data_IF_998761001525
#
_entry.id   IF_998761001525
#
_cell.length_a   1.000
_cell.length_b   1.000
_cell.length_c   1.000
_cell.angle_alpha   90.00
_cell.angle_beta   90.00
_cell.angle_gamma   90.00
#
_symmetry.space_group_name_H-M   'P 1'
#
loop_
_entity.id
_entity.type
_entity.pdbx_description
1 polymer ?
#
# COMPACT_ATOMS: atom_id res chain seq x y z
N UNK A 1 6.43 -56.38 -10.34
CA UNK A 1 5.97 -55.22 -11.34
C UNK A 1 4.90 -54.56 -10.46
N UNK A 2 4.45 -54.99 -9.34
CA UNK A 2 3.82 -53.81 -8.59
C UNK A 2 4.97 -52.97 -7.30
N UNK A 3 6.28 -53.58 -6.97
CA UNK A 3 7.39 -52.71 -6.58
C UNK A 3 7.55 -51.97 -7.26
N UNK A 4 7.50 -51.58 -8.39
CA UNK A 4 8.48 -50.59 -9.30
C UNK A 4 7.24 -49.50 -9.38
N UNK A 5 5.92 -49.57 -9.08
CA UNK A 5 4.83 -48.60 -9.38
C UNK A 5 4.82 -47.71 -7.75
N UNK A 6 4.78 -48.63 -6.55
CA UNK A 6 5.17 -47.78 -5.54
C UNK A 6 6.55 -47.13 -5.70
N UNK A 7 7.52 -47.21 -6.33
CA UNK A 7 9.10 -46.73 -6.23
C UNK A 7 8.37 -45.71 -7.02
N UNK A 8 7.47 -45.60 -8.06
CA UNK A 8 7.65 -44.39 -8.88
C UNK A 8 6.48 -43.28 -8.69
N UNK A 9 5.65 -43.74 -7.50
CA UNK A 9 4.52 -42.99 -7.20
C UNK A 9 5.33 -42.13 -5.55
N UNK A 10 6.38 -43.21 -5.42
CA UNK A 10 6.74 -41.97 -3.78
C UNK A 10 8.15 -41.17 -4.64
N UNK A 11 8.23 -41.31 -6.00
CA UNK A 11 9.38 -40.30 -6.16
C UNK A 11 8.58 -39.28 -6.76
N UNK A 12 7.39 -39.43 -7.38
CA UNK A 12 6.63 -38.13 -7.49
C UNK A 12 5.99 -37.89 -6.75
N UNK A 13 5.68 -38.20 -5.29
CA UNK A 13 5.47 -37.15 -4.49
C UNK A 13 6.50 -36.59 -3.63
N UNK A 14 7.64 -36.61 -3.94
CA UNK A 14 9.16 -36.29 -3.55
C UNK A 14 9.35 -35.40 -4.54
N UNK A 15 9.14 -35.08 -5.75
CA UNK A 15 9.03 -34.10 -6.82
C UNK A 15 8.26 -32.83 -7.08
N UNK A 16 6.86 -33.45 -5.98
CA UNK A 16 5.75 -32.52 -5.75
C UNK A 16 5.96 -31.24 -4.80
N UNK A 17 6.49 -31.62 -3.87
CA UNK A 17 7.13 -31.02 -2.39
C UNK A 17 8.03 -29.76 -2.94
N UNK A 18 8.21 -29.87 -4.03
CA UNK A 18 8.58 -28.26 -4.43
C UNK A 18 7.60 -27.43 -3.66
N UNK A 19 7.29 -27.28 -3.00
CA UNK A 19 6.64 -25.75 -1.99
C UNK A 19 7.11 -24.70 -3.17
N UNK A 20 6.88 -24.39 -3.69
CA UNK A 20 7.32 -22.85 -4.68
C UNK A 20 7.55 -21.74 -3.83
N UNK A 21 9.11 -21.96 -3.35
CA UNK A 21 8.96 -20.22 -2.39
C UNK A 21 8.68 -19.04 -3.26
N UNK A 22 7.21 -18.43 -2.70
CA UNK A 22 6.84 -17.47 -3.78
C UNK A 22 8.01 -16.61 -3.89
N UNK A 23 8.50 -16.21 -5.37
CA UNK A 23 9.62 -15.46 -5.74
C UNK A 23 9.42 -14.70 -4.74
N UNK A 24 10.76 -13.64 -4.03
CA UNK A 24 10.65 -12.68 -3.24
C UNK A 24 9.92 -11.63 -4.11
N UNK A 25 9.97 -11.12 -5.51
CA UNK A 25 9.06 -10.23 -5.77
C UNK A 25 7.60 -10.22 -5.69
N UNK A 26 7.00 -11.69 -5.44
CA UNK A 26 5.48 -11.34 -5.26
C UNK A 26 5.60 -10.95 -4.00
N UNK A 27 5.96 -11.37 -2.95
CA UNK A 27 6.04 -10.44 -1.59
C UNK A 27 6.33 -8.99 -1.07
N UNK A 28 7.04 -8.19 -2.00
CA UNK A 28 7.38 -7.23 -2.82
C UNK A 28 6.19 -6.54 -3.67
N UNK A 29 5.56 -7.30 -4.41
CA UNK A 29 4.33 -6.47 -5.37
C UNK A 29 3.26 -6.38 -4.33
N UNK A 30 3.06 -7.61 -3.62
CA UNK A 30 2.16 -7.40 -1.85
C UNK A 30 2.22 -6.07 -1.26
N UNK A 31 3.65 -6.13 -0.68
CA UNK A 31 3.93 -5.02 0.30
C UNK A 31 3.81 -3.98 -0.53
N UNK A 32 4.16 -3.19 -1.95
CA UNK A 32 3.51 -2.74 -2.68
C UNK A 32 2.46 -2.21 -2.93
N UNK A 33 1.25 -2.96 -2.88
CA UNK A 33 -0.17 -2.91 -2.90
C UNK A 33 -0.25 -2.42 -1.47
N UNK A 34 -0.35 -2.95 -0.19
CA UNK A 34 -0.21 -2.75 0.86
C UNK A 34 0.14 -1.16 1.32
N UNK A 35 1.34 -0.60 0.51
CA UNK A 35 1.36 0.93 0.62
C UNK A 35 0.37 1.59 -0.26
N UNK A 36 -0.06 1.08 -1.33
CA UNK A 36 -1.16 1.91 -2.36
C UNK A 36 -2.19 2.01 -1.63
N UNK A 37 -2.85 0.83 -0.72
CA UNK A 37 -3.79 0.63 0.02
C UNK A 37 -4.02 1.74 0.99
N UNK A 38 -3.22 1.95 1.72
CA UNK A 38 -2.60 3.00 2.98
C UNK A 38 -2.78 4.45 2.44
N UNK A 39 -1.98 4.49 1.58
CA UNK A 39 -2.23 5.57 0.67
C UNK A 39 -3.03 6.28 0.16
N UNK A 40 -4.08 5.17 -0.34
CA UNK A 40 -5.54 5.54 -1.03
C UNK A 40 -6.72 6.12 0.49
N UNK A 41 -6.20 5.38 1.34
CA UNK A 41 -7.19 5.52 2.82
C UNK A 41 -6.72 6.67 3.57
N UNK A 42 -5.19 7.08 2.85
CA UNK A 42 -4.86 8.99 3.75
C UNK A 42 -5.44 9.88 2.85
N UNK A 43 -5.56 9.60 1.33
CA UNK A 43 -6.34 10.23 0.29
C UNK A 43 -7.59 10.54 0.77
N UNK A 44 -8.75 9.43 1.09
CA UNK A 44 -10.00 9.68 1.42
C UNK A 44 -9.97 10.26 2.91
N UNK A 45 -9.31 9.71 3.07
CA UNK A 45 -9.66 10.65 4.47
C UNK A 45 -9.11 12.23 4.76
N UNK A 46 -8.47 12.95 3.90
CA UNK A 46 -7.89 14.21 3.60
C UNK A 46 -9.12 14.77 2.51
N UNK A 47 -9.69 13.84 2.13
CA UNK A 47 -10.56 14.66 0.89
C UNK A 47 -11.92 14.60 1.89
N UNK A 48 -12.21 13.84 2.23
CA UNK A 48 -13.40 14.05 3.65
C UNK A 48 -13.25 14.67 5.07
N UNK A 49 -12.12 15.10 5.10
CA UNK A 49 -11.75 16.00 6.38
C UNK A 49 -10.69 17.00 5.73
N UNK A 50 -11.23 18.02 4.63
CA UNK A 50 -10.15 18.79 3.93
C UNK A 50 -9.73 20.18 5.06
N UNK A 51 -8.50 20.14 5.12
CA UNK A 51 -7.64 21.32 5.97
C UNK A 51 -8.05 22.43 5.47
N UNK A 52 -8.42 23.56 5.89
CA UNK A 52 -8.39 24.74 5.23
C UNK A 52 -7.86 25.02 3.95
N UNK A 53 -7.13 24.94 3.30
CA UNK A 53 -6.47 25.45 2.15
C UNK A 53 -5.87 24.15 1.27
N UNK A 54 -6.64 23.13 1.70
CA UNK A 54 -6.73 21.53 0.50
C UNK A 54 -7.93 21.88 -0.73
N UNK A 55 -7.15 21.66 -1.91
CA UNK A 55 -7.81 21.25 -2.83
C UNK A 55 -8.47 19.93 -3.27
N UNK A 56 -9.84 19.84 -2.32
CA UNK A 56 -10.71 18.83 -3.02
C UNK A 56 -10.92 18.35 -4.03
N UNK A 57 -10.63 19.50 -5.36
CA UNK A 57 -10.57 18.98 -6.13
C UNK A 57 -9.42 18.03 -7.02
N UNK A 58 -7.89 18.71 -6.27
CA UNK A 58 -7.04 17.87 -6.36
C UNK A 58 -6.93 16.73 -5.77
N UNK A 59 -7.33 16.39 -4.52
CA UNK A 59 -7.72 15.23 -4.08
C UNK A 59 -8.60 14.22 -4.55
N UNK A 60 -9.64 14.26 -5.52
CA UNK A 60 -10.45 13.65 -5.66
C UNK A 60 -9.45 12.97 -7.09
N UNK A 61 -9.31 14.25 -7.67
CA UNK A 61 -7.61 13.77 -8.98
C UNK A 61 -6.88 12.68 -8.29
N UNK A 62 -6.08 12.71 -7.40
CA UNK A 62 -5.39 11.90 -6.63
C UNK A 62 -6.09 10.10 -6.62
N UNK A 63 -7.19 10.61 -5.79
CA UNK A 63 -8.04 9.31 -5.92
C UNK A 63 -7.97 8.60 -7.01
N UNK A 64 -8.46 9.07 -8.60
CA UNK A 64 -8.69 8.60 -9.37
C UNK A 64 -7.39 7.74 -9.64
N UNK A 65 -6.23 8.97 -9.92
CA UNK A 65 -4.76 8.04 -10.12
C UNK A 65 -4.40 6.83 -9.30
N UNK A 66 -5.13 7.00 -7.90
CA UNK A 66 -4.57 5.70 -7.46
C UNK A 66 -5.72 4.21 -7.54
N UNK A 67 -6.64 4.83 -8.00
CA UNK A 67 -7.67 3.81 -8.71
C UNK A 67 -7.25 3.08 -9.78
N UNK A 68 -6.39 3.96 -10.28
CA UNK A 68 -5.96 3.80 -11.94
C UNK A 68 -4.46 2.66 -11.85
N UNK A 69 -3.77 2.81 -10.80
CA UNK A 69 -2.24 2.61 -10.58
C UNK A 69 -3.05 0.85 -9.49
N UNK A 70 -3.78 1.18 -8.66
CA UNK A 70 -4.52 -0.26 -8.34
C UNK A 70 -4.56 -1.22 -9.17
N UNK A 71 -5.81 -0.82 -10.30
CA UNK A 71 -6.32 -1.91 -11.14
C UNK A 71 -5.35 -2.57 -11.95
N UNK A 72 -4.31 -2.01 -12.40
CA UNK A 72 -2.96 -2.75 -13.47
C UNK A 72 -1.94 -2.86 -12.14
N UNK A 73 -2.03 -2.66 -11.17
CA UNK A 73 -0.17 -3.34 -10.78
C UNK A 73 -1.09 -4.49 -9.76
N UNK A 74 -2.28 -4.21 -8.57
CA UNK A 74 -2.85 -4.99 -7.20
C UNK A 74 -3.98 -5.80 -7.25
N UNK A 75 -5.17 -5.66 -8.70
CA UNK A 75 -6.05 -6.25 -8.87
C UNK A 75 -5.88 -7.00 -10.14
N UNK A 76 -4.70 -7.51 -10.45
CA UNK A 76 -4.19 -8.47 -11.35
C UNK A 76 -4.68 -9.63 -11.15
N UNK A 77 -5.79 -10.74 -11.77
CA UNK A 77 -5.58 -11.75 -11.26
C UNK A 77 -4.47 -12.61 -11.92
N UNK A 78 -3.71 -12.38 -12.79
CA UNK A 78 -2.60 -12.83 -13.27
C UNK A 78 -1.64 -12.24 -13.13
N UNK A 79 -0.55 -12.08 -12.45
CA UNK A 79 0.84 -11.40 -12.83
C UNK A 79 1.86 -11.84 -13.98
N UNK A 80 1.34 -11.93 -15.08
CA UNK A 80 1.88 -12.25 -16.23
C UNK A 80 2.96 -11.32 -16.64
N UNK A 81 3.79 -11.73 -17.06
CA UNK A 81 4.82 -11.03 -18.00
C UNK A 81 4.52 -9.43 -18.78
N UNK A 82 3.78 -9.92 -19.17
CA UNK A 82 3.10 -8.90 -19.61
C UNK A 82 2.64 -6.95 -18.46
N UNK A 83 1.48 -8.27 -17.33
CA UNK A 83 1.50 -6.89 -16.11
C UNK A 83 2.04 -6.92 -15.17
N UNK A 84 3.47 -7.70 -15.44
CA UNK A 84 4.79 -7.53 -14.61
C UNK A 84 5.68 -6.51 -14.97
N UNK A 85 6.06 -6.65 -16.62
CA UNK A 85 7.17 -6.00 -16.77
C UNK A 85 6.46 -5.12 -18.37
N UNK A 86 7.19 -3.86 -18.43
CA UNK A 86 6.47 -2.39 -18.80
C UNK A 86 5.24 -2.41 -19.24
N UNK A 87 4.30 -1.91 -18.11
CA UNK A 87 3.15 -2.25 -17.85
C UNK A 87 2.87 -0.53 -18.32
N UNK A 88 2.05 0.08 -19.12
CA UNK A 88 1.10 1.16 -19.43
C UNK A 88 0.08 1.56 -18.94
N UNK A 89 -0.26 2.78 -18.52
CA UNK A 89 -1.30 3.69 -18.48
C UNK A 89 -2.09 3.54 -19.98
N UNK A 90 -3.56 3.72 -20.08
CA UNK A 90 -3.55 4.09 -21.28
C UNK A 90 -3.17 5.33 -21.79
N UNK A 91 -2.98 6.22 -21.29
CA UNK A 91 -1.98 7.83 -21.89
C UNK A 91 -0.61 7.20 -21.81
N UNK A 92 0.00 5.81 -22.39
CA UNK A 92 1.21 6.05 -22.62
C UNK A 92 2.14 5.71 -21.51
N UNK A 93 1.98 6.69 -20.69
CA UNK A 93 2.97 6.24 -19.26
C UNK A 93 3.09 5.31 -18.24
N UNK A 94 4.64 5.03 -18.74
CA UNK A 94 4.83 3.78 -17.90
C UNK A 94 4.64 3.33 -16.26
N UNK A 95 4.13 2.56 -16.32
CA UNK A 95 3.07 1.87 -14.61
C UNK A 95 4.89 1.31 -14.12
N UNK A 96 5.81 0.60 -14.33
CA UNK A 96 6.57 -0.08 -13.71
C UNK A 96 7.55 -0.69 -15.10
N UNK A 97 9.16 -1.13 -15.14
CA UNK A 97 9.60 -1.50 -16.12
C UNK A 97 9.81 -3.38 -15.47
N UNK A 98 8.96 -4.11 -14.07
CA UNK A 98 9.71 -4.60 -13.52
C UNK A 98 8.78 -4.36 -12.28
N UNK A 99 7.41 -5.25 -12.04
CA UNK A 99 6.68 -4.21 -10.83
C UNK A 99 7.46 -5.08 -9.54
N UNK A 100 7.90 -5.94 -9.64
CA UNK A 100 8.77 -6.60 -8.38
C UNK A 100 9.68 -5.83 -7.84
N UNK A 101 10.54 -5.24 -9.14
CA UNK A 101 11.72 -5.06 -8.39
C UNK A 101 12.78 -3.49 -8.73
N UNK A 102 11.50 -3.07 -9.26
CA UNK A 102 11.97 -1.52 -10.10
C UNK A 102 10.98 -0.73 -9.63
N UNK A 103 10.93 0.75 -10.09
CA UNK A 103 10.28 1.68 -9.83
C UNK A 103 8.71 1.60 -10.14
N UNK A 104 7.82 1.97 -9.77
CA UNK A 104 6.29 2.21 -9.89
C UNK A 104 6.70 4.38 -9.70
N UNK A 105 5.49 4.55 -10.93
CA UNK A 105 4.82 5.80 -11.30
C UNK A 105 3.51 5.93 -11.36
N UNK A 106 2.90 6.57 -11.09
CA UNK A 106 1.71 7.28 -11.69
C UNK A 106 1.04 7.81 -13.07
N UNK A 107 0.44 7.28 -13.24
CA UNK A 107 -0.51 8.36 -14.49
C UNK A 107 -0.28 9.18 -15.00
N UNK A 108 -0.05 10.42 -13.86
CA UNK A 108 0.83 11.58 -14.58
C UNK A 108 2.24 11.66 -14.54
N UNK A 109 2.67 10.25 -14.50
CA UNK A 109 3.84 9.95 -15.01
C UNK A 109 5.01 10.36 -12.86
N UNK A 110 4.46 11.14 -12.51
CA UNK A 110 4.95 10.82 -11.41
C UNK A 110 5.49 9.54 -10.32
N UNK A 111 6.84 9.51 -9.60
CA UNK A 111 6.84 8.34 -9.21
C UNK A 111 6.41 8.26 -7.80
N UNK A 112 6.01 7.05 -7.55
CA UNK A 112 5.45 6.70 -6.32
C UNK A 112 5.88 5.99 -5.27
N UNK A 113 7.13 5.22 -5.73
CA UNK A 113 8.14 4.26 -4.97
C UNK A 113 9.17 3.83 -5.99
N UNK A 114 10.27 3.96 -4.98
CA UNK A 114 11.69 3.31 -6.17
C UNK A 114 11.94 1.82 -6.26
N UNK A 115 10.93 1.15 -5.48
CA UNK A 115 10.68 0.28 -5.63
C UNK A 115 9.71 -0.83 -4.43
N UNK A 116 9.53 -2.03 -4.82
CA UNK A 116 8.17 -2.97 -4.17
C UNK A 116 9.16 -3.40 -3.04
N UNK A 117 8.14 -3.80 -1.82
CA UNK A 117 9.21 -4.16 -0.51
C UNK A 117 10.46 -3.71 -0.22
N UNK A 118 11.07 -2.43 -0.67
CA UNK A 118 12.51 -1.72 -0.09
C UNK A 118 11.93 -0.68 1.04
N UNK A 119 12.81 -0.49 1.51
CA UNK A 119 13.20 1.37 2.49
C UNK A 119 13.18 2.12 1.19
N UNK A 120 11.77 3.05 1.18
CA UNK A 120 11.96 4.01 0.09
C UNK A 120 11.32 5.29 0.35
N UNK A 121 11.45 6.57 -0.01
CA UNK A 121 10.62 7.41 0.16
C UNK A 121 9.48 6.68 -0.64
N UNK A 122 8.03 7.22 -0.17
CA UNK A 122 7.08 6.62 -1.22
C UNK A 122 6.02 8.82 -1.52
N UNK A 123 5.68 8.95 -2.08
CA UNK A 123 5.11 9.89 -3.10
C UNK A 123 3.98 9.91 -2.99
N UNK A 124 3.11 10.97 -2.65
CA UNK A 124 1.76 11.26 -3.19
C UNK A 124 1.41 11.32 -4.81
N UNK A 125 0.41 11.57 -5.39
CA UNK A 125 0.31 11.66 -6.82
C UNK A 125 0.51 13.26 -7.17
N UNK A 126 0.35 13.94 -6.29
CA UNK A 126 0.51 15.56 -6.20
C UNK A 126 1.86 15.84 -5.29
N UNK A 127 3.28 14.66 -5.77
CA UNK A 127 4.57 14.86 -5.83
C UNK A 127 4.99 15.19 -4.09
N UNK A 128 4.36 15.47 -2.93
CA UNK A 128 4.48 15.46 -1.79
C UNK A 128 4.72 13.83 -1.19
N UNK A 129 5.71 13.72 -0.19
CA UNK A 129 5.96 12.77 1.09
C UNK A 129 4.89 12.19 1.32
N UNK A 130 4.89 10.92 1.23
CA UNK A 130 3.87 10.46 2.55
C UNK A 130 4.89 10.26 3.24
N UNK A 131 6.20 9.24 3.26
CA UNK A 131 7.20 8.69 3.85
C UNK A 131 8.15 8.87 3.21
N UNK A 132 9.70 9.60 4.20
CA UNK A 132 10.95 9.13 4.19
C UNK A 132 11.57 7.21 4.03
N UNK A 133 11.16 7.05 4.75
CA UNK A 133 11.54 5.69 5.31
C UNK A 133 10.88 4.97 5.60
N UNK A 134 10.33 3.97 4.27
CA UNK A 134 8.74 3.17 4.58
C UNK A 134 8.48 2.20 5.38
N UNK A 135 10.01 1.58 4.89
CA UNK A 135 10.38 0.11 5.92
C UNK A 135 10.36 0.59 7.51
N UNK A 136 10.37 1.42 8.08
CA UNK A 136 10.72 1.57 9.32
C UNK A 136 9.53 2.20 10.06
N UNK A 137 9.79 1.98 11.65
CA UNK A 137 8.47 2.07 12.07
C UNK A 137 8.49 3.28 13.17
N UNK A 138 9.85 3.86 12.98
CA UNK A 138 10.31 5.06 13.79
C UNK A 138 10.48 6.21 12.87
N UNK A 139 9.22 6.52 11.57
CA UNK A 139 9.35 7.64 10.70
C UNK A 139 8.35 8.61 10.79
N UNK A 140 8.29 9.82 10.38
CA UNK A 140 7.03 10.47 10.38
C UNK A 140 6.30 10.10 9.04
N UNK A 141 5.13 10.21 9.04
CA UNK A 141 3.67 10.09 8.16
C UNK A 141 3.68 11.65 7.84
N UNK A 142 3.24 11.36 6.80
CA UNK A 142 2.56 13.13 6.13
C UNK A 142 1.19 12.31 5.49
N UNK A 143 0.25 13.52 5.78
CA UNK A 143 -0.81 13.92 4.71
C UNK A 143 -0.45 14.16 3.20
N UNK A 144 -1.56 13.97 2.27
CA UNK A 144 -1.16 14.29 0.82
C UNK A 144 -1.46 15.81 0.91
N UNK A 145 -1.82 16.77 1.98
CA UNK A 145 -1.74 18.01 2.26
C UNK A 145 -0.37 18.32 2.41
N UNK A 146 0.54 17.81 3.07
CA UNK A 146 2.15 18.05 3.77
C UNK A 146 2.16 18.27 5.09
N UNK A 147 1.08 18.41 5.52
CA UNK A 147 1.10 17.98 6.93
C UNK A 147 1.73 16.71 7.60
N UNK A 148 1.69 16.56 8.97
CA UNK A 148 2.15 15.62 9.87
C UNK A 148 0.87 15.07 10.21
N UNK A 149 0.95 13.61 10.03
CA UNK A 149 -0.14 12.52 10.20
C UNK A 149 0.28 11.75 11.55
N UNK A 150 1.53 11.91 11.82
CA UNK A 150 2.26 11.22 12.88
C UNK A 150 3.69 10.72 12.97
N UNK A 151 4.69 11.20 14.49
CA UNK A 151 5.98 11.62 14.08
C UNK A 151 6.56 10.19 14.08
N UNK A 152 5.78 8.70 14.50
CA UNK A 152 6.37 7.61 14.14
C UNK A 152 5.17 6.48 14.22
N UNK A 153 5.83 5.66 13.07
CA UNK A 153 4.38 4.80 12.24
C UNK A 153 4.66 3.74 12.59
N UNK A 154 3.86 2.77 13.37
CA UNK A 154 4.51 1.41 13.93
C UNK A 154 4.85 1.60 15.27
N UNK A 155 4.95 2.51 15.93
CA UNK A 155 4.96 2.63 17.10
C UNK A 155 4.34 2.84 17.92
N UNK A 156 4.14 2.71 19.73
CA UNK A 156 3.16 2.94 21.11
C UNK A 156 3.43 4.36 20.92
N UNK A 157 2.32 4.32 21.82
CA UNK A 157 2.74 6.04 21.99
C UNK A 157 2.24 7.04 21.66
N UNK A 158 1.99 7.05 20.48
CA UNK A 158 1.70 7.88 19.48
C UNK A 158 0.82 8.84 19.03
N UNK A 159 0.92 10.09 19.01
CA UNK A 159 0.06 11.09 18.57
C UNK A 159 -0.27 11.11 17.06
N UNK A 160 -1.25 10.85 16.99
CA UNK A 160 -2.02 11.26 15.02
C UNK A 160 -3.09 12.19 15.75
N UNK A 161 -2.39 13.62 13.96
CA UNK A 161 -3.37 14.52 13.54
C UNK A 161 -3.95 14.22 12.63
N UNK A 162 -5.36 15.01 12.41
CA UNK A 162 -6.22 15.41 11.34
C UNK A 162 -5.10 15.97 9.97
N UNK A 163 -5.32 16.16 8.96
CA UNK A 163 -5.00 16.81 7.99
C UNK A 163 -4.61 18.30 8.39
N UNK A 164 -6.10 18.89 9.33
CA UNK A 164 -5.47 20.33 10.10
C UNK A 164 -4.36 20.43 10.94
N UNK A 165 -4.39 19.43 11.12
CA UNK A 165 -3.28 19.39 12.53
C UNK A 165 -4.27 19.64 14.27
N UNK A 166 -5.07 19.22 13.94
CA UNK A 166 -5.96 19.02 15.13
C UNK A 166 -5.71 17.46 15.28
N UNK A 167 -5.76 17.12 16.52
CA UNK A 167 -5.12 15.86 17.28
C UNK A 167 -6.63 14.76 17.10
N UNK A 168 -6.15 13.62 16.58
CA UNK A 168 -6.72 12.75 16.86
C UNK A 168 -7.08 11.60 18.01
N UNK A 169 -5.71 11.57 18.62
CA UNK A 169 -5.39 10.86 19.38
C UNK A 169 -4.11 10.69 20.02
N UNK A 170 -3.65 10.38 21.33
CA UNK A 170 -2.28 10.21 21.72
C UNK A 170 -1.32 9.46 21.95
N UNK A 171 -2.27 8.32 21.92
CA UNK A 171 -2.02 6.85 22.75
C UNK A 171 -1.93 5.50 21.34
N UNK A 172 -1.61 6.01 20.17
CA UNK A 172 -1.66 4.74 19.30
C UNK A 172 -0.73 3.53 19.16
N UNK A 173 -1.09 2.47 18.37
CA UNK A 173 -0.20 1.29 18.28
C UNK A 173 -0.40 0.56 19.37
N UNK A 174 -0.98 0.54 20.38
CA UNK A 174 -1.46 -0.56 21.39
C UNK A 174 -1.70 -2.04 21.18
N UNK A 175 -1.39 -3.10 21.54
CA UNK A 175 -1.89 -4.28 21.03
C UNK A 175 -3.44 -4.32 20.99
N UNK A 176 -3.97 -4.60 20.12
CA UNK A 176 -5.45 -5.03 19.55
C UNK A 176 -5.80 -3.44 20.04
N UNK A 177 -5.82 -2.75 19.57
CA UNK A 177 -6.08 -0.84 19.07
C UNK A 177 -6.91 -1.37 17.24
N UNK A 178 -7.82 -0.88 17.30
CA UNK A 178 -7.80 -0.86 15.53
C UNK A 178 -8.14 0.97 15.57
N UNK A 179 -7.91 1.30 14.04
CA UNK A 179 -8.31 2.48 13.95
C UNK A 179 -9.19 2.64 12.89
N UNK A 180 -10.06 3.09 12.42
CA UNK A 180 -11.15 3.23 11.64
C UNK A 180 -11.23 4.60 11.10
N UNK A 181 -11.64 4.83 9.83
CA UNK A 181 -12.60 5.91 9.71
C UNK A 181 -13.86 5.57 8.55
N UNK A 182 -14.24 6.80 9.29
CA UNK A 182 -15.46 6.45 8.14
C UNK A 182 -15.63 6.73 6.84
N UNK A 183 -16.65 5.93 6.04
CA UNK A 183 -16.94 5.76 4.55
C UNK A 183 -17.85 5.90 4.33
N UNK A 184 -18.21 6.79 3.23
CA UNK A 184 -20.04 6.63 2.87
C UNK A 184 -19.82 5.01 2.02
N UNK A 185 -21.05 4.47 2.09
CA UNK A 185 -21.69 3.26 1.88
C UNK A 185 -22.30 3.31 0.62
N UNK A 186 -22.53 2.57 -0.51
CA UNK A 186 -23.28 2.59 -1.53
C UNK A 186 -24.50 2.50 -1.20
N UNK A 187 -25.03 2.10 -0.37
CA UNK A 187 -26.34 1.75 0.60
C UNK A 187 -26.56 2.85 1.42
N UNK A 188 -26.55 4.44 0.97
CA UNK A 188 -26.36 5.09 1.92
C UNK A 188 -26.17 5.44 3.26
N UNK A 189 -25.43 4.27 3.73
CA UNK A 189 -24.98 4.40 5.26
C UNK A 189 -23.45 4.41 5.48
N UNK A 190 -22.65 4.85 6.48
CA UNK A 190 -21.67 5.06 7.05
C UNK A 190 -20.77 3.78 7.59
N UNK A 191 -20.13 3.36 6.74
CA UNK A 191 -19.21 1.94 6.60
C UNK A 191 -18.00 2.70 7.38
N UNK A 192 -17.34 1.50 8.62
CA UNK A 192 -15.53 1.90 9.12
C UNK A 192 -14.79 1.00 8.38
N UNK A 193 -13.49 1.29 7.95
CA UNK A 193 -12.67 0.69 6.87
C UNK A 193 -11.23 0.56 7.91
N UNK A 194 -10.68 -0.19 8.53
CA UNK A 194 -9.15 -0.40 9.13
C UNK A 194 -8.36 0.35 8.70
N UNK A 195 -7.83 1.06 9.21
CA UNK A 195 -6.05 1.85 9.06
C UNK A 195 -5.14 1.41 9.16
N UNK A 196 -5.63 0.94 10.71
CA UNK A 196 -4.44 0.38 11.41
C UNK A 196 -5.02 -0.97 12.27
N UNK A 197 -4.25 -1.94 13.07
CA UNK A 197 -4.30 -2.83 13.95
C UNK A 197 -2.79 -3.45 14.12
N UNK A 198 -2.78 -3.61 15.45
CA UNK A 198 -1.73 -4.21 15.90
C UNK A 198 -0.40 -4.03 15.27
N UNK A 199 -0.07 -2.90 15.26
CA UNK A 199 1.36 -2.44 14.75
C UNK A 199 2.68 -2.02 15.58
N UNK A 200 1.76 -2.46 16.86
CA UNK A 200 3.20 -2.45 18.28
C UNK A 200 3.53 -3.73 18.70
N UNK A 201 4.51 -4.32 19.62
CA UNK A 201 4.73 -6.02 19.95
C UNK A 201 5.23 -5.56 21.31
N UNK A 202 4.32 -5.54 22.48
CA UNK A 202 4.48 -4.91 23.97
C UNK A 202 5.77 -5.83 24.45
N UNK A 203 6.66 -5.25 24.33
CA UNK A 203 8.25 -5.86 25.15
C UNK A 203 8.21 -6.81 26.58
#
# INVERSE_FOLDING_TARGET
>A
MIRIRIAAIVLALCLSNGAAAALPGSANVSSGCATLEFMAKMVALNTMLPANRDSVKELKQMEAILAELNQLVCQTVIMSGFARGNSFYNNGVLVSKDAYYEPWYFSNGRLFMAGAGKDTTIYYPNGRIMSHHWMHGDHAIFWPNGNLATNFFRAFDETWYYPDTNIIIYEAGYAGARWFYPFSRLDGGIGQEVISSEWGIED
#
